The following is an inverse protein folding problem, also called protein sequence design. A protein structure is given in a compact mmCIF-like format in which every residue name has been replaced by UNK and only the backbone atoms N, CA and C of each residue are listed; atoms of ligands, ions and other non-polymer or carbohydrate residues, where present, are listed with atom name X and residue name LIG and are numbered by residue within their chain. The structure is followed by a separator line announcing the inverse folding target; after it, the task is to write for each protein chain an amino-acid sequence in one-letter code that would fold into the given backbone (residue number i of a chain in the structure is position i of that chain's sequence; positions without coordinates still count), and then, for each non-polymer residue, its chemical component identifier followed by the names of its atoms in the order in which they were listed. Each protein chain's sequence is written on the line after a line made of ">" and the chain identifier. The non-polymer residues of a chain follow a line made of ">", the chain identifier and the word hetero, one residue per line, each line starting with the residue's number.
data_IF_404825266406
#
_entry.id   IF_404825266406
#
_cell.length_a   1.000
_cell.length_b   1.000
_cell.length_c   1.000
_cell.angle_alpha   90.00
_cell.angle_beta   90.00
_cell.angle_gamma   90.00
#
_symmetry.space_group_name_H-M   'P 1'
#
loop_
_entity.id
_entity.type
_entity.pdbx_description
1 polymer ?
#
# COMPACT_ATOMS: atom_id res chain seq x y z
N UNK A 1 25.74 -21.62 16.71
CA UNK A 1 26.17 -22.78 15.44
C UNK A 1 24.87 -23.40 14.86
N UNK A 2 24.12 -22.77 13.50
CA UNK A 2 23.12 -23.24 13.21
C UNK A 2 22.93 -25.17 13.12
N UNK A 3 22.01 -25.61 12.98
CA UNK A 3 21.87 -27.00 13.25
C UNK A 3 22.23 -27.89 11.60
N UNK A 4 22.52 -28.83 11.66
CA UNK A 4 23.15 -29.95 10.56
C UNK A 4 22.44 -29.91 9.00
N UNK A 5 20.87 -29.28 9.24
CA UNK A 5 19.96 -28.69 8.16
C UNK A 5 20.10 -27.37 7.37
N UNK A 6 21.12 -26.47 8.46
CA UNK A 6 21.21 -25.18 7.98
C UNK A 6 21.70 -25.21 6.81
N UNK A 7 20.97 -24.71 5.86
CA UNK A 7 21.43 -24.18 4.62
C UNK A 7 22.46 -23.35 4.64
N UNK A 8 23.63 -23.29 3.05
CA UNK A 8 24.77 -22.64 3.27
C UNK A 8 24.30 -21.30 2.97
N UNK A 9 23.01 -21.09 2.21
CA UNK A 9 23.01 -19.54 1.94
C UNK A 9 21.62 -18.82 2.46
N UNK A 10 21.28 -17.67 2.55
CA UNK A 10 19.94 -17.09 2.77
C UNK A 10 19.22 -17.79 1.76
N UNK A 11 17.51 -17.86 2.28
CA UNK A 11 16.82 -18.38 1.50
C UNK A 11 15.66 -17.38 1.31
N UNK A 12 15.74 -16.33 2.21
CA UNK A 12 15.55 -14.85 1.97
C UNK A 12 15.71 -14.12 1.38
N UNK A 13 15.93 -13.84 0.18
CA UNK A 13 17.12 -12.31 -0.64
C UNK A 13 16.07 -12.03 -1.59
N UNK A 14 16.32 -10.71 -1.97
CA UNK A 14 15.40 -9.24 -2.54
C UNK A 14 15.05 -9.83 -3.87
N UNK A 15 16.01 -10.98 -4.75
CA UNK A 15 15.82 -11.51 -5.48
C UNK A 15 14.36 -12.74 -5.52
N UNK A 16 14.34 -13.86 -4.12
CA UNK A 16 13.22 -14.07 -4.17
C UNK A 16 11.98 -13.43 -3.91
N UNK A 17 11.91 -12.60 -3.13
CA UNK A 17 11.17 -11.46 -2.89
C UNK A 17 10.40 -11.14 -4.49
N UNK A 18 11.88 -10.51 -5.50
CA UNK A 18 10.90 -10.81 -6.61
C UNK A 18 10.35 -11.54 -7.60
N UNK A 19 10.62 -12.99 -7.30
CA UNK A 19 9.93 -13.70 -8.00
C UNK A 19 8.34 -13.93 -7.22
N UNK A 20 8.59 -13.40 -6.08
CA UNK A 20 6.72 -13.45 -5.22
C UNK A 20 5.98 -12.65 -5.78
N UNK A 21 6.87 -11.46 -6.18
CA UNK A 21 5.97 -10.15 -5.95
C UNK A 21 5.34 -9.86 -8.03
N UNK A 22 6.41 -10.61 -8.63
CA UNK A 22 5.85 -10.93 -9.97
C UNK A 22 4.79 -11.91 -10.17
N UNK A 23 4.76 -12.66 -9.53
CA UNK A 23 3.69 -14.03 -9.57
C UNK A 23 2.62 -13.81 -9.10
N UNK A 24 2.50 -12.84 -7.52
CA UNK A 24 1.38 -11.67 -7.52
C UNK A 24 0.48 -10.77 -8.39
N UNK A 25 1.84 -9.93 -9.09
CA UNK A 25 1.01 -9.39 -10.30
C UNK A 25 0.49 -9.93 -11.30
N UNK A 26 1.22 -11.18 -12.08
CA UNK A 26 0.48 -11.68 -12.77
C UNK A 26 -1.03 -12.65 -12.59
N UNK A 27 -0.97 -13.04 -11.15
CA UNK A 27 -2.54 -13.70 -11.01
C UNK A 27 -3.10 -12.12 -10.49
N UNK A 28 -2.85 -11.29 -10.03
CA UNK A 28 -4.09 -10.06 -10.04
C UNK A 28 -4.47 -9.50 -11.83
N UNK A 29 -3.10 -9.56 -12.45
CA UNK A 29 -3.56 -9.20 -13.89
C UNK A 29 -4.99 -10.68 -14.48
N UNK A 30 -4.85 -11.96 -14.34
CA UNK A 30 -5.17 -12.72 -14.65
C UNK A 30 -6.90 -13.38 -13.83
N UNK A 31 -7.37 -12.37 -12.77
CA UNK A 31 -8.02 -12.18 -11.94
C UNK A 31 -8.56 -10.96 -12.34
N UNK A 32 -8.10 -9.83 -12.98
CA UNK A 32 -8.59 -9.01 -13.17
C UNK A 32 -8.71 -7.41 -12.08
N UNK A 33 -8.13 -7.89 -11.17
CA UNK A 33 -7.76 -7.07 -10.20
C UNK A 33 -6.91 -6.32 -10.12
N UNK A 34 -7.11 -4.59 -9.72
CA UNK A 34 -5.80 -4.19 -9.40
C UNK A 34 -4.60 -4.49 -8.02
N UNK A 35 -3.61 -4.33 -8.43
CA UNK A 35 -2.41 -4.39 -7.64
C UNK A 35 -1.06 -3.44 -7.04
N UNK A 36 -0.93 -3.32 -6.60
CA UNK A 36 0.29 -1.94 -6.20
C UNK A 36 2.04 -3.51 -6.36
N UNK A 37 2.85 -3.16 -7.53
CA UNK A 37 4.07 -3.31 -6.91
C UNK A 37 4.93 -3.29 -6.53
N UNK A 38 4.54 -2.63 -5.19
CA UNK A 38 5.96 -2.44 -4.55
C UNK A 38 7.53 -2.52 -4.58
N UNK A 39 7.93 -4.12 -5.05
CA UNK A 39 8.84 -4.63 -5.01
C UNK A 39 9.21 -4.00 -6.56
N UNK A 40 8.84 -3.87 -7.66
CA UNK A 40 10.04 -3.24 -8.87
C UNK A 40 9.78 -1.32 -8.39
N UNK A 41 8.84 -1.11 -7.76
CA UNK A 41 8.63 0.42 -7.34
C UNK A 41 9.57 0.79 -6.65
N UNK A 42 10.13 0.28 -5.85
CA UNK A 42 11.33 0.71 -4.54
C UNK A 42 12.54 0.62 -5.34
N UNK A 43 12.77 -0.46 -6.13
CA UNK A 43 14.29 -0.56 -6.66
C UNK A 43 14.42 0.26 -8.09
N UNK A 44 13.20 1.06 -8.33
CA UNK A 44 13.83 2.47 -9.21
C UNK A 44 14.43 3.35 -8.58
N UNK A 45 14.69 3.45 -7.20
CA UNK A 45 15.74 4.25 -6.59
C UNK A 45 16.97 3.36 -6.15
N UNK A 46 18.11 4.16 -6.47
CA UNK A 46 19.46 3.72 -6.08
C UNK A 46 19.70 3.43 -4.43
N UNK A 47 19.77 2.58 -3.78
CA UNK A 47 20.51 2.25 -2.49
C UNK A 47 18.85 2.42 -1.93
N UNK A 48 18.05 2.11 -2.21
CA UNK A 48 16.58 1.61 -1.79
C UNK A 48 16.29 1.17 -0.59
N UNK A 49 17.23 -0.10 -0.62
CA UNK A 49 17.86 -0.47 1.40
C UNK A 49 17.53 0.25 2.53
N UNK A 50 18.27 1.15 1.98
CA UNK A 50 18.77 1.75 3.09
C UNK A 50 17.79 3.05 3.55
N UNK A 51 17.06 3.62 2.02
CA UNK A 51 16.41 4.92 2.22
C UNK A 51 15.16 4.35 2.62
N UNK A 52 14.61 3.29 2.09
CA UNK A 52 12.95 3.13 2.44
C UNK A 52 13.27 2.15 3.70
N UNK A 53 14.18 1.28 3.94
CA UNK A 53 13.83 0.11 5.40
C UNK A 53 14.48 0.34 6.55
N UNK A 54 14.06 0.62 7.68
CA UNK A 54 14.88 1.04 8.45
C UNK A 54 15.91 0.07 9.23
N UNK A 55 15.55 -0.89 9.13
CA UNK A 55 15.99 -2.24 9.81
C UNK A 55 16.15 -3.87 9.04
N UNK A 56 16.25 -3.17 7.43
CA UNK A 56 16.50 -3.74 6.47
C UNK A 56 15.45 -4.44 5.90
N UNK A 57 13.63 -4.58 7.08
CA UNK A 57 12.79 -5.35 6.14
C UNK A 57 11.38 -4.11 7.01
N UNK A 58 11.22 -3.11 8.11
CA UNK A 58 10.30 -2.18 8.20
C UNK A 58 10.69 -0.85 7.12
N UNK A 59 9.51 -0.08 7.17
CA UNK A 59 9.49 0.70 6.03
C UNK A 59 9.72 1.97 7.22
N UNK A 60 10.97 2.87 6.73
CA UNK A 60 11.31 4.25 6.92
C UNK A 60 9.72 5.10 6.91
N UNK A 61 9.68 6.65 7.11
CA UNK A 61 8.92 7.46 6.53
C UNK A 61 8.73 7.82 5.16
N UNK A 62 10.45 7.66 4.29
CA UNK A 62 9.98 7.77 2.86
C UNK A 62 9.61 6.39 2.21
N UNK A 63 9.54 5.09 3.14
CA UNK A 63 9.39 3.89 2.20
C UNK A 63 7.60 3.75 2.05
N UNK A 64 7.17 4.39 3.77
CA UNK A 64 5.75 4.19 3.64
C UNK A 64 5.18 5.59 2.63
N UNK A 65 6.01 6.55 2.49
CA UNK A 65 5.31 7.95 1.34
C UNK A 65 5.32 6.99 0.00
N UNK A 66 6.54 5.72 -0.22
CA UNK A 66 6.13 5.11 -1.55
C UNK A 66 4.79 4.70 -1.46
N UNK A 67 4.78 3.65 -0.62
CA UNK A 67 3.29 3.13 -0.40
C UNK A 67 2.44 3.73 -0.51
N UNK A 68 1.85 4.79 0.39
CA UNK A 68 0.97 5.46 0.41
C UNK A 68 0.87 6.33 -1.19
N UNK A 69 1.75 6.75 -2.03
CA UNK A 69 1.67 7.03 -3.46
C UNK A 69 1.01 6.17 -4.14
N UNK A 70 1.53 4.67 -4.27
CA UNK A 70 1.77 3.50 -5.05
C UNK A 70 -0.41 3.55 -4.99
N UNK A 71 -0.63 3.19 -3.56
CA UNK A 71 -1.68 2.47 -3.06
C UNK A 71 -3.00 3.42 -3.31
N UNK A 72 -2.54 4.99 -3.25
CA UNK A 72 -3.51 5.89 -3.86
C UNK A 72 -4.16 6.03 -5.11
N UNK A 73 -2.55 6.27 -6.17
CA UNK A 73 -2.87 6.05 -7.91
C UNK A 73 -3.13 4.61 -7.58
N UNK A 74 -3.56 3.63 -7.22
CA UNK A 74 -4.27 2.68 -7.86
C UNK A 74 -5.90 2.72 -6.88
N UNK A 75 -5.99 3.35 -6.15
CA UNK A 75 -7.45 3.49 -5.82
C UNK A 75 -8.09 4.34 -6.43
N UNK A 76 -7.51 5.54 -7.00
CA UNK A 76 -8.07 6.28 -8.06
C UNK A 76 -7.93 5.73 -9.18
N UNK A 77 -7.58 5.18 -9.82
CA UNK A 77 -7.37 3.50 -11.10
C UNK A 77 -8.86 2.88 -10.88
N UNK A 78 -9.28 2.86 -9.52
CA UNK A 78 -10.17 1.40 -9.62
C UNK A 78 -11.32 2.45 -9.20
N UNK A 79 -11.32 4.17 -9.36
CA UNK A 79 -12.62 4.26 -8.88
C UNK A 79 -12.66 5.45 -7.58
N UNK A 80 -11.92 4.66 -6.34
CA UNK A 80 -11.89 5.22 -5.08
C UNK A 80 -10.74 5.84 -4.77
N UNK A 81 -11.17 7.16 -5.65
CA UNK A 81 -10.39 8.33 -4.55
C UNK A 81 -10.78 8.91 -3.53
N UNK A 82 -10.25 9.67 -2.80
CA UNK A 82 -10.22 9.74 -1.66
C UNK A 82 -11.52 11.42 -2.34
N UNK A 83 -10.99 11.84 -3.15
CA UNK A 83 -11.92 13.29 -3.33
C UNK A 83 -13.11 13.14 -4.39
N UNK A 84 -13.70 11.99 -4.42
CA UNK A 84 -14.45 11.44 -5.34
C UNK A 84 -15.54 10.83 -4.47
N UNK A 85 -14.94 10.25 -3.51
CA UNK A 85 -15.99 9.68 -2.54
C UNK A 85 -17.07 10.22 -1.87
N UNK A 86 -18.13 10.26 -1.54
CA UNK A 86 -19.05 11.05 -1.05
C UNK A 86 -18.52 10.40 0.46
N UNK A 87 -18.96 11.50 1.45
CA UNK A 87 -18.54 11.13 3.16
C UNK A 87 -20.17 10.75 3.38
N UNK A 88 -19.77 9.33 4.44
CA UNK A 88 -20.73 8.74 4.94
C UNK A 88 -21.78 9.51 5.98
N UNK A 89 -21.37 10.77 6.51
CA UNK A 89 -21.71 11.90 7.30
C UNK A 89 -21.98 12.90 6.74
N UNK A 90 -22.95 13.65 7.57
CA UNK A 90 -22.67 15.33 6.93
C UNK A 90 -21.49 15.78 7.44
N UNK A 91 -20.63 16.78 7.03
CA UNK A 91 -19.53 17.53 7.57
C UNK A 91 -20.04 18.34 9.20
N UNK A 92 -19.07 17.75 9.96
CA UNK A 92 -19.42 18.80 11.24
C UNK A 92 -19.97 20.11 11.30
N UNK A 93 -19.46 20.83 10.68
CA UNK A 93 -20.09 22.44 10.05
C UNK A 93 -21.30 22.89 9.55
N UNK A 94 -21.85 21.94 8.91
CA UNK A 94 -22.95 21.31 8.89
C UNK A 94 -24.15 21.17 9.38
N UNK A 95 -23.90 20.84 10.84
CA UNK A 95 -24.63 20.20 11.85
C UNK A 95 -25.49 21.24 12.92
N UNK A 96 -26.46 22.04 12.53
CA UNK A 96 -26.93 22.76 13.25
C UNK A 96 -27.07 21.96 14.99
N UNK A 97 -26.71 22.79 15.85
CA UNK A 97 -26.48 22.47 17.38
C UNK A 97 -28.10 21.65 17.92
N UNK A 98 -29.03 22.90 17.53
CA UNK A 98 -30.20 22.85 17.76
C UNK A 98 -31.37 22.18 16.84
N UNK A 99 -30.81 21.87 15.63
CA UNK A 99 -31.67 20.80 15.09
C UNK A 99 -30.78 20.03 14.29
N UNK A 100 -29.89 18.91 14.59
CA UNK A 100 -28.74 18.33 14.97
C UNK A 100 -29.36 17.30 13.54
N UNK A 101 -30.53 16.53 13.81
CA UNK A 101 -31.15 15.79 12.28
C UNK A 101 -31.50 15.91 11.00
N UNK A 102 -31.67 17.56 11.00
CA UNK A 102 -31.99 18.29 9.58
C UNK A 102 -30.94 18.00 8.28
N UNK A 103 -29.20 17.92 9.29
CA UNK A 103 -27.91 17.71 8.42
C UNK A 103 -28.30 16.10 7.91
N UNK A 104 -28.88 15.38 8.66
CA UNK A 104 -28.89 14.01 8.01
C UNK A 104 -30.03 13.28 7.71
N UNK A 105 -30.76 14.06 7.12
CA UNK A 105 -31.98 14.10 6.34
C UNK A 105 -32.21 13.97 4.69
N UNK A 106 -30.97 15.12 4.16
CA UNK A 106 -29.96 15.34 2.94
C UNK A 106 -29.57 14.47 2.33
N UNK A 107 -29.02 13.54 2.98
CA UNK A 107 -28.04 12.51 2.11
C UNK A 107 -28.74 10.97 1.52
#
# INVERSE_FOLDING_TARGET
>A
MYGEKAMEFPERTNEAAGVYARQCVELAKDLGIHSVDLWSKMQETEGWEKRFLSDGLHLTPEGNAVVHREVVRVFSEAGLSAEEMTSDFPHHSEIDGDDPERAFRQQ
#
